data_IF_287975034427
#
_entry.id   IF_287975034427
#
_cell.length_a   1.000
_cell.length_b   1.000
_cell.length_c   1.000
_cell.angle_alpha   90.00
_cell.angle_beta   90.00
_cell.angle_gamma   90.00
#
_symmetry.space_group_name_H-M   'P 1'
#
loop_
_entity.id
_entity.type
_entity.pdbx_description
1 polymer ?
#
# COMPACT_ATOMS: atom_id res chain seq x y z
N UNK A 1 14.24 -4.10 -13.62
CA UNK A 1 14.08 -5.31 -12.75
C UNK A 1 13.02 -4.11 -11.91
N UNK A 2 11.66 -4.68 -12.24
CA UNK A 2 10.80 -3.61 -11.38
C UNK A 2 10.43 -4.49 -9.97
N UNK A 3 10.21 -3.53 -8.81
CA UNK A 3 9.99 -3.71 -7.58
C UNK A 3 8.35 -3.12 -7.57
N UNK A 4 7.87 -3.74 -6.45
CA UNK A 4 6.98 -3.47 -5.35
C UNK A 4 7.07 -3.34 -3.88
N UNK A 5 6.69 -2.14 -3.32
CA UNK A 5 7.37 -1.96 -2.09
C UNK A 5 6.15 -2.16 -0.58
N UNK A 6 6.85 -3.04 0.29
CA UNK A 6 6.05 -2.92 1.55
C UNK A 6 6.57 -2.77 2.80
N UNK A 7 5.55 -1.91 3.55
CA UNK A 7 6.19 -1.65 4.83
C UNK A 7 6.72 -2.71 5.54
N UNK A 8 7.33 -2.65 6.05
CA UNK A 8 8.22 -3.92 7.39
C UNK A 8 6.95 -3.85 8.52
N UNK A 9 6.27 -5.11 8.02
CA UNK A 9 5.27 -5.48 9.60
C UNK A 9 5.96 -5.42 10.91
N UNK A 10 5.57 -5.56 12.31
CA UNK A 10 6.62 -5.29 13.05
C UNK A 10 6.43 -7.01 13.72
N UNK A 11 5.82 -7.67 12.97
CA UNK A 11 5.41 -8.85 13.36
C UNK A 11 4.81 -9.96 12.14
N UNK A 12 5.49 -11.25 11.89
CA UNK A 12 5.58 -11.99 10.70
C UNK A 12 5.38 -13.18 11.08
N UNK A 13 4.69 -14.03 10.38
CA UNK A 13 4.71 -15.44 10.22
C UNK A 13 5.27 -15.45 9.28
N UNK A 14 6.73 -16.35 9.80
CA UNK A 14 7.51 -16.91 8.80
C UNK A 14 8.10 -16.14 7.92
N UNK A 15 8.31 -16.22 6.50
CA UNK A 15 8.95 -14.82 5.83
C UNK A 15 7.77 -14.84 4.49
N UNK A 16 6.78 -14.29 4.94
CA UNK A 16 5.41 -14.53 4.34
C UNK A 16 4.59 -12.95 4.67
N UNK A 17 4.35 -12.37 3.43
CA UNK A 17 3.40 -11.85 3.69
C UNK A 17 1.94 -12.00 3.91
N UNK A 18 1.25 -11.51 4.66
CA UNK A 18 -0.36 -12.14 4.81
C UNK A 18 -1.58 -10.95 4.31
N UNK A 19 -2.53 -11.42 3.80
CA UNK A 19 -3.43 -10.73 3.96
C UNK A 19 -4.49 -10.53 5.08
N UNK A 20 -4.98 -9.53 5.91
CA UNK A 20 -5.82 -9.40 7.01
C UNK A 20 -6.91 -10.66 7.48
N UNK A 21 -7.78 -11.32 6.54
CA UNK A 21 -8.03 -12.05 6.46
C UNK A 21 -7.34 -14.05 6.67
N UNK A 22 -6.37 -13.77 5.73
CA UNK A 22 -5.33 -15.01 5.96
C UNK A 22 -4.43 -15.10 7.61
N UNK A 23 -4.67 -13.67 7.99
CA UNK A 23 -3.98 -13.43 9.60
C UNK A 23 -4.85 -14.01 10.32
N UNK A 24 -6.18 -13.73 10.20
CA UNK A 24 -7.23 -14.76 11.10
C UNK A 24 -7.47 -15.78 10.96
N UNK A 25 -7.10 -16.61 10.15
CA UNK A 25 -6.92 -17.98 9.98
C UNK A 25 -5.77 -18.79 10.79
N UNK A 26 -4.57 -17.65 10.66
CA UNK A 26 -3.54 -18.60 11.01
C UNK A 26 -3.29 -17.73 12.61
N UNK A 27 -3.41 -16.81 12.64
CA UNK A 27 -2.86 -16.00 14.16
C UNK A 27 -4.05 -14.82 14.28
N UNK A 28 -5.07 -15.75 14.95
CA UNK A 28 -6.32 -14.27 15.54
C UNK A 28 -5.69 -13.14 16.65
N UNK A 29 -4.55 -13.02 17.18
CA UNK A 29 -4.04 -12.26 18.13
C UNK A 29 -3.60 -11.10 17.21
N UNK A 30 -2.48 -11.65 16.34
CA UNK A 30 -2.23 -11.00 15.43
C UNK A 30 -2.96 -10.24 14.33
N UNK A 31 -3.71 -10.89 14.09
CA UNK A 31 -5.15 -10.11 13.16
C UNK A 31 -5.49 -8.92 13.97
N UNK A 32 -6.14 -9.57 15.28
CA UNK A 32 -6.95 -8.25 16.33
C UNK A 32 -5.44 -6.99 16.16
N UNK A 33 -4.57 -7.04 16.69
CA UNK A 33 -3.45 -6.27 16.35
C UNK A 33 -3.41 -5.21 15.06
N UNK A 34 -3.74 -6.07 13.92
CA UNK A 34 -3.61 -5.18 12.78
C UNK A 34 -4.53 -4.90 12.34
N UNK A 35 -6.07 -5.14 13.05
CA UNK A 35 -7.29 -4.73 12.44
C UNK A 35 -7.34 -3.41 13.37
N UNK A 36 -6.68 -3.41 14.22
CA UNK A 36 -7.21 -1.77 15.45
C UNK A 36 -6.89 -0.63 14.43
N UNK A 37 -6.61 -0.52 13.84
CA UNK A 37 -5.96 0.77 12.71
C UNK A 37 -7.58 1.20 11.61
N UNK A 38 -8.79 -0.05 11.83
CA UNK A 38 -9.40 0.27 11.24
C UNK A 38 -10.79 0.69 11.95
N UNK A 39 -10.54 1.06 13.44
CA UNK A 39 -11.53 1.23 14.31
C UNK A 39 -10.89 2.46 14.80
N UNK A 40 -10.45 3.14 13.93
CA UNK A 40 -10.20 4.85 14.44
C UNK A 40 -10.98 5.64 14.20
N UNK A 41 -12.17 5.37 13.09
CA UNK A 41 -12.98 6.19 12.58
C UNK A 41 -14.31 5.01 11.80
N UNK A 42 -15.30 5.62 12.40
CA UNK A 42 -16.64 4.44 12.24
C UNK A 42 -16.81 4.03 10.82
N UNK A 43 -16.19 5.11 10.01
CA UNK A 43 -16.67 4.89 8.29
C UNK A 43 -15.05 3.69 7.94
N UNK A 44 -14.06 3.93 8.50
CA UNK A 44 -12.72 2.90 8.02
C UNK A 44 -13.31 1.22 8.71
N UNK A 45 -14.51 1.24 9.45
CA UNK A 45 -14.46 -0.19 10.06
C UNK A 45 -15.25 -0.52 8.55
N UNK A 46 -15.91 -0.30 7.71
CA UNK A 46 -16.72 -0.32 6.22
C UNK A 46 -15.58 -0.71 5.44
N UNK A 47 -14.51 -0.15 5.47
CA UNK A 47 -13.38 -0.98 4.91
C UNK A 47 -13.28 -2.67 4.87
N UNK A 48 -13.42 -3.35 5.86
CA UNK A 48 -13.52 -4.55 5.69
C UNK A 48 -14.52 -5.57 4.96
N UNK A 49 -15.31 -5.13 4.99
CA UNK A 49 -16.55 -5.15 3.96
C UNK A 49 -16.36 -4.89 2.45
N UNK A 50 -15.63 -3.39 2.10
CA UNK A 50 -15.86 -3.41 0.87
C UNK A 50 -14.83 -3.84 0.06
N UNK A 51 -16.06 -4.59 -1.30
CA UNK A 51 -15.28 -5.29 -2.36
C UNK A 51 -14.36 -4.62 -3.17
N UNK A 52 -13.46 -5.05 -3.75
CA UNK A 52 -11.89 -5.09 -4.70
C UNK A 52 -12.69 -5.24 -6.19
N UNK A 53 -13.18 -4.64 -6.94
CA UNK A 53 -14.09 -5.08 -8.61
C UNK A 53 -12.69 -6.07 -9.28
N UNK A 54 -13.40 -6.86 -10.43
CA UNK A 54 -12.62 -7.55 -10.82
C UNK A 54 -11.41 -8.77 -10.13
N UNK A 55 -11.11 -8.49 -9.15
CA UNK A 55 -10.36 -9.52 -8.39
C UNK A 55 -11.45 -10.71 -7.25
N UNK A 56 -12.62 -10.06 -7.08
CA UNK A 56 -13.82 -11.20 -6.70
C UNK A 56 -13.56 -11.13 -4.90
N UNK A 57 -13.28 -10.62 -4.52
CA UNK A 57 -12.53 -10.36 -2.99
C UNK A 57 -12.99 -9.42 -1.96
N UNK A 58 -12.70 -9.32 -0.77
CA UNK A 58 -12.27 -8.01 -0.17
C UNK A 58 -11.34 -7.04 0.10
N UNK A 59 -11.47 -6.19 0.48
CA UNK A 59 -10.40 -5.19 0.71
C UNK A 59 -8.95 -5.63 1.76
N UNK A 60 -9.55 -6.69 2.64
CA UNK A 60 -8.98 -7.27 3.23
C UNK A 60 -8.18 -8.93 3.04
N UNK A 61 -8.86 -9.26 1.97
CA UNK A 61 -7.98 -10.48 0.99
C UNK A 61 -6.84 -10.14 0.78
N UNK A 62 -6.42 -8.55 0.16
CA UNK A 62 -5.49 -8.41 -1.02
C UNK A 62 -4.34 -8.24 0.10
N UNK A 63 -3.30 -8.23 -0.27
CA UNK A 63 -1.44 -7.22 0.21
C UNK A 63 -1.35 -6.08 -0.94
N UNK A 64 -1.56 -4.89 -0.44
CA UNK A 64 -1.28 -3.53 -0.82
C UNK A 64 0.64 -3.60 -1.20
N UNK A 65 0.89 -2.86 -2.12
CA UNK A 65 2.12 -2.97 -2.45
C UNK A 65 2.14 -1.52 -3.02
N UNK A 66 2.97 -0.54 -2.92
CA UNK A 66 3.50 0.66 -3.49
C UNK A 66 3.88 -0.26 -4.58
N UNK A 67 4.23 0.69 -5.84
CA UNK A 67 4.55 0.73 -7.10
C UNK A 67 5.50 1.92 -7.39
N UNK A 68 6.19 2.16 -6.62
CA UNK A 68 7.30 3.22 -5.99
C UNK A 68 7.40 3.45 -5.25
N UNK A 69 9.35 3.46 -5.31
CA UNK A 69 10.11 3.66 -3.94
C UNK A 69 10.22 4.34 -3.38
N UNK A 70 9.51 4.01 -1.92
CA UNK A 70 8.96 4.78 -1.11
C UNK A 70 10.31 5.79 -0.41
N UNK A 71 11.14 6.32 -1.22
CA UNK A 71 11.92 7.10 -0.96
C UNK A 71 11.60 8.83 -1.76
N UNK A 72 10.64 8.05 -2.82
CA UNK A 72 9.70 9.37 -3.00
C UNK A 72 9.02 10.04 -2.64
N UNK A 73 8.40 9.02 -1.64
CA UNK A 73 7.35 9.74 -0.76
C UNK A 73 7.90 9.96 0.49
N UNK A 74 8.89 10.17 1.19
CA UNK A 74 9.88 10.55 1.87
C UNK A 74 10.17 12.00 1.14
N UNK A 75 10.83 12.32 0.09
CA UNK A 75 11.10 13.76 -0.59
C UNK A 75 9.81 14.32 -0.57
N UNK A 76 8.89 14.29 -1.00
CA UNK A 76 7.51 14.71 -1.25
C UNK A 76 6.73 15.65 -0.16
N UNK A 77 7.01 14.59 1.20
CA UNK A 77 6.22 14.55 2.49
C UNK A 77 7.47 15.89 3.09
N UNK A 78 9.07 16.00 3.03
CA UNK A 78 10.04 16.37 3.41
C UNK A 78 9.39 17.90 2.60
N UNK A 79 9.33 17.96 0.88
CA UNK A 79 9.61 19.17 1.07
C UNK A 79 8.66 19.80 1.05
N UNK A 80 7.24 19.53 1.27
CA UNK A 80 6.15 20.73 1.75
C UNK A 80 6.72 20.81 3.55
N UNK A 81 7.53 20.50 4.31
CA UNK A 81 7.61 20.92 4.87
C UNK A 81 7.26 19.67 6.80
N UNK A 82 6.87 18.73 6.17
CA UNK A 82 6.10 17.45 7.25
C UNK A 82 7.36 17.23 7.68
N UNK A 83 7.00 17.15 9.28
CA UNK A 83 8.21 15.88 9.72
C UNK A 83 7.99 14.71 10.04
N UNK A 84 8.50 13.52 9.28
CA UNK A 84 8.29 12.45 8.90
C UNK A 84 9.70 11.85 9.87
N UNK A 85 9.03 10.47 10.24
CA UNK A 85 10.64 9.30 11.04
C UNK A 85 11.18 9.15 9.69
N UNK A 86 12.12 8.76 9.98
CA UNK A 86 13.16 8.19 9.48
C UNK A 86 14.09 7.46 9.39
N UNK A 87 13.16 6.62 10.30
CA UNK A 87 13.54 4.99 9.95
C UNK A 87 12.46 4.06 9.61
N UNK A 88 11.63 4.50 9.21
CA UNK A 88 10.68 3.56 8.27
C UNK A 88 11.47 2.22 7.43
N UNK A 89 11.30 1.08 7.72
CA UNK A 89 11.53 0.09 6.61
C UNK A 89 10.49 -0.80 5.59
N UNK A 90 11.16 -0.74 4.44
CA UNK A 90 10.30 -1.43 3.39
C UNK A 90 10.81 -2.34 3.18
N UNK A 91 10.22 -3.79 2.56
CA UNK A 91 10.37 -4.69 2.07
C UNK A 91 10.56 -4.50 0.25
N UNK A 92 11.87 -4.45 -0.26
CA UNK A 92 11.91 -4.22 -1.93
C UNK A 92 11.60 -5.29 -2.77
N UNK A 93 10.41 -6.01 -3.18
CA UNK A 93 10.21 -6.99 -3.11
C UNK A 93 10.04 -7.20 -4.87
N UNK A 94 10.79 -8.29 -5.50
CA UNK A 94 10.87 -8.57 -6.98
C UNK A 94 9.38 -8.58 -7.22
N UNK A 95 8.77 -7.61 -8.79
CA UNK A 95 7.54 -8.37 -8.92
C UNK A 95 7.63 -9.49 -9.25
N UNK A 96 8.38 -10.06 -9.72
CA UNK A 96 8.46 -11.48 -10.10
C UNK A 96 7.93 -12.54 -8.76
N UNK A 97 7.94 -12.10 -7.55
CA UNK A 97 7.84 -12.64 -6.52
C UNK A 97 5.94 -12.86 -6.56
N UNK A 98 5.01 -12.30 -7.58
CA UNK A 98 3.76 -11.88 -7.33
C UNK A 98 3.17 -12.76 -8.39
N UNK A 99 3.75 -13.43 -9.18
CA UNK A 99 3.35 -13.83 -10.83
C UNK A 99 2.22 -14.70 -10.34
N UNK A 100 2.44 -15.54 -9.58
CA UNK A 100 1.42 -16.94 -9.49
C UNK A 100 -0.16 -16.38 -8.74
N UNK A 101 -0.36 -15.26 -8.80
CA UNK A 101 -0.94 -14.71 -8.10
C UNK A 101 -1.89 -13.78 -8.42
N UNK A 102 -3.31 -13.77 -8.38
CA UNK A 102 -4.26 -12.55 -8.78
C UNK A 102 -4.12 -10.78 -8.60
N UNK A 103 -3.52 -10.22 -10.03
CA UNK A 103 -3.16 -8.76 -9.46
C UNK A 103 -3.83 -7.53 -10.00
N UNK A 104 -4.19 -6.66 -8.89
CA UNK A 104 -4.37 -5.66 -9.98
C UNK A 104 -3.66 -4.20 -9.79
N UNK A 105 -3.80 -3.15 -10.33
CA UNK A 105 -3.52 -2.04 -9.94
C UNK A 105 -4.76 -1.57 -9.69
N UNK A 106 -5.10 -0.74 -8.65
CA UNK A 106 -5.79 0.17 -7.79
C UNK A 106 -5.16 1.71 -7.83
N UNK A 107 -5.83 2.58 -8.62
CA UNK A 107 -5.65 3.60 -9.75
C UNK A 107 -5.31 4.94 -8.81
N UNK A 108 -6.53 4.92 -7.72
CA UNK A 108 -6.32 5.67 -6.45
C UNK A 108 -7.11 7.09 -7.29
N UNK A 109 -7.74 7.34 -7.94
CA UNK A 109 -7.87 8.26 -9.07
C UNK A 109 -8.69 9.21 -7.63
N UNK A 110 -8.10 10.57 -7.60
CA UNK A 110 -8.84 11.48 -6.77
C UNK A 110 -9.87 12.21 -7.28
N UNK A 111 -10.51 11.77 -8.15
CA UNK A 111 -12.27 12.27 -9.00
C UNK A 111 -13.17 11.38 -8.74
N UNK A 112 -12.55 9.66 -8.10
CA UNK A 112 -13.30 8.81 -8.13
C UNK A 112 -13.18 8.34 -6.90
N UNK A 113 -12.29 9.38 -5.54
CA UNK A 113 -12.71 8.89 -4.15
C UNK A 113 -13.58 9.44 -3.32
N UNK A 114 -14.57 8.44 -3.31
CA UNK A 114 -15.69 8.49 -2.33
C UNK A 114 -15.62 8.52 -1.25
N UNK A 115 -13.96 8.35 -0.60
CA UNK A 115 -13.81 7.57 0.32
C UNK A 115 -14.24 6.44 1.13
N UNK A 116 -14.23 5.89 2.24
CA UNK A 116 -13.57 4.27 3.04
C UNK A 116 -15.09 3.53 2.80
N UNK A 117 -16.03 4.48 2.91
CA UNK A 117 -17.59 4.08 3.18
C UNK A 117 -18.62 3.87 1.74
N UNK A 118 -17.62 4.04 0.69
CA UNK A 118 -18.40 3.81 -0.27
C UNK A 118 -17.23 2.65 -1.04
N UNK A 119 -18.36 1.96 -2.08
CA UNK A 119 -17.64 1.11 -2.71
C UNK A 119 -16.53 1.65 -3.65
N UNK A 120 -15.70 1.06 -4.55
CA UNK A 120 -14.70 1.30 -5.34
C UNK A 120 -15.40 1.56 -6.59
N UNK A 121 -15.29 1.62 -7.61
CA UNK A 121 -15.59 2.26 -8.80
C UNK A 121 -14.80 1.00 -9.76
N UNK A 122 -15.89 0.28 -10.23
CA UNK A 122 -14.81 -0.73 -11.17
C UNK A 122 -14.09 -0.44 -12.39
N UNK A 123 -13.74 1.04 -12.76
CA UNK A 123 -12.99 1.81 -13.52
C UNK A 123 -11.58 2.09 -12.60
N UNK A 124 -11.55 2.17 -11.36
CA UNK A 124 -10.14 2.09 -10.84
C UNK A 124 -9.75 1.13 -10.29
N UNK A 125 -10.29 0.01 -11.01
CA UNK A 125 -9.70 -1.07 -10.61
C UNK A 125 -9.17 -2.05 -11.71
N UNK A 126 -7.43 -2.37 -12.23
CA UNK A 126 -7.24 -2.67 -13.61
C UNK A 126 -6.67 -4.22 -13.07
N UNK A 127 -6.90 -4.85 -13.98
CA UNK A 127 -6.15 -6.56 -13.91
C UNK A 127 -4.76 -6.29 -14.52
N UNK A 128 -3.44 -6.73 -13.89
CA UNK A 128 -2.78 -6.91 -14.47
C UNK A 128 -1.51 -8.39 -14.22
N UNK A 129 -0.94 -8.24 -15.42
CA UNK A 129 -0.15 -9.42 -15.57
C UNK A 129 1.48 -8.86 -14.89
N UNK A 130 1.88 -9.12 -13.97
CA UNK A 130 3.54 -8.63 -13.20
C UNK A 130 4.29 -8.60 -14.08
N UNK A 131 3.91 -9.49 -14.79
CA UNK A 131 5.25 -9.24 -16.15
C UNK A 131 5.90 -8.09 -16.97
N UNK A 132 4.24 -7.62 -16.83
CA UNK A 132 4.48 -5.99 -17.95
C UNK A 132 4.02 -5.12 -16.56
N UNK A 133 4.37 -5.08 -15.57
CA UNK A 133 4.47 -4.46 -14.38
C UNK A 133 5.58 -3.18 -14.90
N UNK A 134 5.35 -2.02 -14.35
CA UNK A 134 6.33 -1.19 -14.22
C UNK A 134 6.19 0.48 -13.39
N UNK A 135 7.39 0.20 -12.54
CA UNK A 135 7.26 1.14 -11.19
C UNK A 135 6.96 2.94 -11.84
N UNK A 136 6.43 3.28 -11.06
CA UNK A 136 6.40 4.97 -10.68
C UNK A 136 7.64 4.97 -10.40
N UNK A 137 8.14 5.91 -11.50
CA UNK A 137 9.36 6.81 -11.68
C UNK A 137 9.33 8.23 -10.69
N UNK A 138 7.92 8.79 -10.32
CA UNK A 138 8.01 9.82 -9.53
C UNK A 138 6.67 10.17 -8.82
N UNK A 139 6.44 10.92 -7.73
CA UNK A 139 4.77 10.87 -7.25
C UNK A 139 3.63 11.29 -7.66
N UNK A 140 2.66 10.90 -7.90
CA UNK A 140 1.37 11.60 -9.04
C UNK A 140 1.16 13.27 -8.43
N UNK A 141 0.57 13.88 -9.87
CA UNK A 141 0.69 15.31 -8.77
C UNK A 141 -0.47 15.57 -7.99
N UNK A 142 -1.51 14.53 -8.02
CA UNK A 142 -2.56 15.07 -6.94
C UNK A 142 -1.90 14.55 -6.08
N UNK A 143 -1.23 13.52 -5.45
CA UNK A 143 -0.49 13.45 -4.17
C UNK A 143 -0.17 14.35 -3.85
N UNK A 144 0.86 14.86 -4.88
CA UNK A 144 1.42 16.14 -4.31
C UNK A 144 0.54 17.72 -3.99
N UNK A 145 -0.13 17.82 -4.56
CA UNK A 145 -1.10 18.44 -4.33
C UNK A 145 -1.57 18.21 -3.12
N UNK A 146 -2.01 17.10 -2.74
CA UNK A 146 -2.82 16.95 -1.84
C UNK A 146 -1.83 17.37 -0.47
N UNK A 147 -0.24 16.27 -0.65
CA UNK A 147 0.29 17.15 0.93
C UNK A 147 0.71 18.63 1.09
N UNK A 148 0.75 19.44 0.34
CA UNK A 148 0.49 20.64 -0.11
C UNK A 148 -0.69 21.41 0.75
N UNK A 149 -1.83 20.81 0.08
CA UNK A 149 -2.78 21.23 1.20
C UNK A 149 -3.31 20.96 2.05
N UNK A 150 -3.19 19.60 2.64
CA UNK A 150 -2.90 19.32 4.02
C UNK A 150 -2.24 19.97 5.35
N UNK A 151 -0.93 20.00 4.60
CA UNK A 151 -0.09 20.63 5.20
C UNK A 151 -0.14 22.12 6.08
N UNK A 152 -0.80 22.78 5.06
CA UNK A 152 -0.97 23.88 4.85
C UNK A 152 -2.38 24.28 5.71
N UNK A 153 -3.14 23.22 5.77
CA UNK A 153 -4.46 22.94 6.86
C UNK A 153 -3.96 22.82 8.31
N UNK A 154 -2.67 22.04 8.59
CA UNK A 154 -2.13 21.51 9.66
C UNK A 154 -3.06 20.47 10.18
N UNK A 155 -3.94 19.91 9.85
CA UNK A 155 -3.87 18.66 9.63
C UNK A 155 -3.25 17.28 9.69
N UNK A 156 -3.17 16.12 10.13
CA UNK A 156 -3.18 14.95 10.02
C UNK A 156 -3.60 14.30 8.60
N UNK A 157 -2.83 13.79 7.77
CA UNK A 157 -3.13 13.24 6.66
C UNK A 157 -2.37 11.79 6.02
N UNK A 158 -3.21 11.30 5.54
CA UNK A 158 -2.17 9.55 5.11
C UNK A 158 -0.93 10.13 4.13
N UNK A 159 0.16 9.47 4.14
CA UNK A 159 1.06 9.56 3.57
C UNK A 159 1.05 8.60 1.86
N UNK A 160 -0.01 8.07 1.44
CA UNK A 160 -0.11 7.29 0.29
C UNK A 160 -1.28 7.64 -0.39
N UNK A 161 -1.64 8.67 -0.34
CA UNK A 161 -3.43 9.21 -0.93
C UNK A 161 -3.11 9.44 -2.20
N UNK A 162 -3.46 8.84 -3.22
CA UNK A 162 -3.91 9.08 -4.43
C UNK A 162 -2.26 8.58 -5.11
N UNK A 163 -1.45 7.83 -4.73
CA UNK A 163 -0.65 7.00 -4.86
C UNK A 163 -1.38 5.88 -5.59
N UNK A 164 -1.29 5.42 -7.12
CA UNK A 164 -1.69 3.95 -7.27
C UNK A 164 -1.47 2.61 -6.00
N UNK A 165 -1.90 1.73 -6.16
CA UNK A 165 -1.34 0.45 -5.59
C UNK A 165 -1.47 -0.75 -6.34
N UNK A 166 -0.43 -1.61 -6.02
CA UNK A 166 -0.56 -3.03 -6.62
C UNK A 166 -1.49 -3.89 -5.31
N UNK A 167 -2.61 -4.30 -5.72
CA UNK A 167 -2.94 -5.08 -4.98
C UNK A 167 -2.88 -6.71 -5.43
N UNK A 168 -2.41 -7.41 -4.25
CA UNK A 168 -2.15 -8.69 -4.53
C UNK A 168 -3.10 -9.67 -3.80
N UNK A 169 -3.76 -11.04 -4.67
CA UNK A 169 -5.02 -11.72 -3.89
C UNK A 169 -4.48 -13.02 -3.65
N UNK A 170 -3.53 -13.40 -2.65
CA UNK A 170 -2.40 -14.73 -1.91
C UNK A 170 -1.47 -14.12 -1.24
N UNK A 171 -1.05 -15.23 -0.60
CA UNK A 171 0.30 -15.30 0.29
C UNK A 171 1.49 -14.34 -0.96
N UNK A 172 2.62 -13.65 -0.30
CA UNK A 172 3.62 -13.21 -0.67
C UNK A 172 4.77 -13.60 0.20
N UNK A 173 5.70 -14.12 -0.62
CA UNK A 173 7.26 -14.45 0.04
C UNK A 173 8.05 -13.12 0.15
N UNK A 174 8.94 -13.12 0.72
CA UNK A 174 9.71 -12.28 1.29
C UNK A 174 11.08 -12.38 1.86
N UNK A 175 11.34 -13.86 1.83
CA UNK A 175 12.33 -14.73 2.06
C UNK A 175 13.74 -14.03 1.54
N UNK A 176 13.39 -13.26 0.31
CA UNK A 176 14.84 -12.67 -0.56
C UNK A 176 14.49 -11.39 -1.04
N UNK A 177 13.78 -10.99 0.06
CA UNK A 177 12.86 -9.27 -0.49
C UNK A 177 14.13 -8.48 0.71
N UNK A 178 15.28 -7.62 -0.56
CA UNK A 178 16.16 -6.43 0.36
C UNK A 178 14.69 -5.52 1.52
N UNK A 179 15.70 -5.49 2.50
CA UNK A 179 14.58 -4.64 3.27
C UNK A 179 15.68 -2.75 3.38
N UNK A 180 14.82 -2.14 2.69
CA UNK A 180 15.26 -0.90 2.55
C UNK A 180 15.11 0.28 3.43
N UNK A 181 15.73 1.41 3.64
CA UNK A 181 15.01 2.30 4.38
C UNK A 181 14.32 3.69 3.58
N UNK A 182 12.89 4.00 3.79
CA UNK A 182 13.11 5.43 2.62
C UNK A 182 13.32 6.34 2.95
N UNK A 183 14.23 6.59 3.76
CA UNK A 183 14.77 7.99 4.48
C UNK A 183 16.27 8.38 2.83
N UNK A 184 17.02 6.68 3.12
CA UNK A 184 18.17 6.84 1.74
C UNK A 184 17.48 6.69 0.55
N UNK A 185 18.76 7.37 0.02
CA UNK A 185 19.03 7.62 -1.48
C UNK A 185 18.77 5.91 -1.97
N UNK A 186 18.41 6.30 -3.43
CA UNK A 186 18.48 4.90 -4.41
C UNK A 186 20.05 4.69 -4.40
N UNK A 187 20.27 3.16 -4.09
CA UNK A 187 21.41 2.64 -4.13
C UNK A 187 22.41 2.91 -2.97
N UNK A 188 22.23 3.40 -1.94
CA UNK A 188 22.65 3.40 -0.35
C UNK A 188 21.87 2.20 0.41
N UNK A 189 22.58 1.58 1.09
CA UNK A 189 22.17 0.78 1.98
C UNK A 189 22.61 0.57 3.16
#
# INVERSE_FOLDING_TARGET
MDYVYHMVPNKMIDDKLLSLNSLREKNEELYKEYAKKYNDHPDRVKLLERRVPKLDCFWNDVIFFLPIHPHHVYRALKSVGVNVKTNLLFYKISAKSLISNKNAVYWYRKENDKGPSREIDSEDIELIHMESFEELTHIPGDTQTYFEQEHKSGNKFGMFVYIPHILSLGEVSVENAETINWSKEMGEN
#
